data_IF_140112831243
#
_entry.id   IF_140112831243
#
_cell.length_a   1.000
_cell.length_b   1.000
_cell.length_c   1.000
_cell.angle_alpha   90.00
_cell.angle_beta   90.00
_cell.angle_gamma   90.00
#
_symmetry.space_group_name_H-M   'P 1'
#
loop_
_entity.id
_entity.type
_entity.pdbx_description
1 polymer ?
#
# COMPACT_ATOMS: atom_id res chain seq x y z
N UNK A 1 -5.57 -8.20 -0.36
CA UNK A 1 -6.05 -6.91 0.79
C UNK A 1 -4.73 -6.25 0.71
N UNK A 2 -4.96 -4.96 0.70
CA UNK A 2 -3.66 -3.93 1.00
C UNK A 2 -3.72 -3.22 2.39
N UNK A 3 -3.37 -2.87 3.15
CA UNK A 3 -3.60 -2.08 4.23
C UNK A 3 -3.47 -2.50 5.66
N UNK A 4 -2.57 -3.66 5.54
CA UNK A 4 -2.26 -4.35 6.97
C UNK A 4 -1.32 -3.35 7.95
N UNK A 5 -0.66 -2.68 7.18
CA UNK A 5 -0.03 -1.65 8.10
C UNK A 5 -1.30 -0.87 9.27
N UNK A 6 -2.15 -0.65 8.84
CA UNK A 6 -3.01 -0.06 9.67
C UNK A 6 -3.13 -0.78 10.90
N UNK A 7 -2.80 -2.08 11.05
CA UNK A 7 -3.27 -3.17 12.06
C UNK A 7 -1.79 -3.48 12.51
N UNK A 8 -0.67 -2.83 12.53
CA UNK A 8 0.16 -3.26 13.16
C UNK A 8 0.45 -3.21 14.45
N UNK A 9 0.05 -1.88 15.28
CA UNK A 9 -0.73 -1.92 16.47
C UNK A 9 -1.92 -2.06 16.99
N UNK A 10 -2.55 -2.98 16.40
CA UNK A 10 -3.10 -3.75 17.52
C UNK A 10 -3.05 -4.90 18.34
N UNK A 11 -3.65 -4.03 19.38
CA UNK A 11 -2.77 -4.80 20.53
C UNK A 11 -3.69 -6.00 21.00
N UNK A 12 -4.95 -5.96 20.65
CA UNK A 12 -6.29 -6.72 21.18
C UNK A 12 -6.73 -7.54 20.32
N UNK A 13 -6.92 -9.01 19.97
CA UNK A 13 -7.40 -9.97 18.93
C UNK A 13 -8.74 -10.45 18.64
N UNK A 14 -9.57 -8.93 18.83
CA UNK A 14 -10.58 -9.10 19.00
C UNK A 14 -11.17 -9.11 17.46
N UNK A 15 -12.05 -10.30 17.20
CA UNK A 15 -12.16 -10.16 15.83
C UNK A 15 -13.35 -8.66 15.39
N UNK A 16 -12.82 -7.77 14.50
CA UNK A 16 -13.38 -6.83 14.36
C UNK A 16 -15.32 -7.28 13.48
N UNK A 17 -15.91 -6.44 14.45
CA UNK A 17 -17.08 -5.51 14.14
C UNK A 17 -17.93 -6.62 12.79
N UNK A 18 -16.85 -5.68 11.13
CA UNK A 18 -17.42 -6.31 10.22
C UNK A 18 -17.27 -7.86 9.77
N UNK A 19 -16.57 -8.24 10.52
CA UNK A 19 -15.89 -9.61 10.20
C UNK A 19 -16.99 -10.75 9.71
N UNK A 20 -18.17 -10.88 10.91
CA UNK A 20 -19.53 -11.23 10.71
C UNK A 20 -20.72 -11.30 9.31
N UNK A 21 -20.36 -9.93 9.19
CA UNK A 21 -21.07 -9.14 8.25
C UNK A 21 -20.96 -9.44 7.04
N UNK A 22 -19.14 -9.47 6.62
CA UNK A 22 -18.39 -9.93 5.40
C UNK A 22 -18.92 -11.12 5.34
N UNK A 23 -18.37 -11.92 6.15
CA UNK A 23 -18.64 -13.61 6.03
C UNK A 23 -20.48 -13.99 5.32
N UNK A 24 -21.24 -13.43 6.13
CA UNK A 24 -22.23 -13.27 5.37
C UNK A 24 -22.12 -13.00 4.19
N UNK A 25 -21.75 -12.21 3.46
CA UNK A 25 -21.73 -11.26 2.54
C UNK A 25 -21.15 -12.50 1.44
N UNK A 26 -20.35 -13.13 2.06
CA UNK A 26 -19.42 -13.59 1.14
C UNK A 26 -19.95 -15.08 0.88
N UNK A 27 -20.50 -15.31 1.74
CA UNK A 27 -21.85 -16.59 1.90
C UNK A 27 -22.93 -16.39 0.77
N UNK A 28 -23.89 -15.34 1.23
CA UNK A 28 -24.86 -14.80 0.33
C UNK A 28 -24.91 -14.75 -1.04
N UNK A 29 -23.67 -13.93 -1.46
CA UNK A 29 -23.35 -13.50 -3.12
C UNK A 29 -22.39 -14.60 -3.47
N UNK A 30 -21.90 -15.71 -2.86
CA UNK A 30 -20.86 -16.58 -3.48
C UNK A 30 -19.56 -15.87 -3.99
N UNK A 31 -19.27 -15.13 -3.05
CA UNK A 31 -17.82 -14.54 -3.07
C UNK A 31 -16.60 -15.56 -3.13
N UNK A 32 -15.51 -15.09 -3.81
CA UNK A 32 -14.52 -15.97 -3.57
C UNK A 32 -13.28 -14.89 -3.09
N UNK A 33 -12.66 -15.44 -1.88
CA UNK A 33 -11.57 -15.02 -1.60
C UNK A 33 -10.45 -15.75 -1.71
N UNK A 34 -9.11 -14.68 -2.31
CA UNK A 34 -8.13 -15.61 -2.72
C UNK A 34 -6.79 -14.61 -2.24
N UNK A 35 -6.06 -15.46 -1.05
CA UNK A 35 -4.76 -14.83 -1.12
C UNK A 35 -3.87 -15.08 -2.11
N UNK A 36 -2.96 -14.02 -2.23
CA UNK A 36 -1.45 -14.14 -2.95
C UNK A 36 -0.35 -13.33 -2.62
N UNK A 37 0.71 -12.80 -2.65
CA UNK A 37 1.83 -12.09 -2.53
C UNK A 37 2.39 -11.53 -3.52
N UNK A 38 3.16 -10.58 -4.10
CA UNK A 38 3.17 -10.36 -4.99
C UNK A 38 4.56 -11.02 -6.19
N UNK A 39 5.40 -11.61 -5.11
CA UNK A 39 6.53 -12.41 -5.86
C UNK A 39 5.59 -13.72 -6.42
N UNK A 40 4.03 -13.99 -6.57
CA UNK A 40 3.90 -15.10 -7.10
C UNK A 40 3.45 -14.99 -8.51
N UNK A 41 3.56 -13.38 -8.65
CA UNK A 41 3.78 -13.29 -10.23
C UNK A 41 5.12 -12.38 -10.74
N UNK A 42 5.90 -13.07 -10.00
CA UNK A 42 7.21 -12.19 -10.57
C UNK A 42 7.86 -12.41 -11.82
N UNK A 43 7.23 -13.49 -12.50
CA UNK A 43 7.62 -13.55 -14.00
C UNK A 43 6.96 -12.53 -14.77
N UNK A 44 5.89 -12.23 -14.11
CA UNK A 44 5.04 -10.85 -15.08
C UNK A 44 5.69 -9.49 -15.04
N UNK A 45 6.54 -9.34 -14.30
CA UNK A 45 7.37 -7.83 -13.55
C UNK A 45 7.94 -7.49 -14.77
N UNK A 46 9.06 -7.31 -15.96
CA UNK A 46 8.72 -7.00 -16.97
C UNK A 46 7.48 -6.16 -17.63
N UNK A 47 6.82 -7.20 -17.93
CA UNK A 47 5.39 -6.82 -18.24
C UNK A 47 4.57 -5.42 -17.71
N UNK A 48 4.36 -5.58 -16.78
CA UNK A 48 4.02 -4.91 -15.44
C UNK A 48 5.19 -3.02 -15.64
N UNK A 49 6.38 -3.37 -15.94
CA UNK A 49 7.28 -2.17 -15.66
C UNK A 49 6.85 -1.61 -17.19
N UNK A 50 6.84 -2.39 -18.04
CA UNK A 50 6.27 -1.84 -19.16
C UNK A 50 5.03 -1.01 -19.97
N UNK A 51 4.35 -1.88 -18.84
CA UNK A 51 3.17 -1.16 -19.00
C UNK A 51 2.70 0.20 -18.12
N UNK A 52 3.28 0.28 -17.14
CA UNK A 52 3.32 0.93 -16.05
C UNK A 52 3.90 2.24 -16.77
N UNK A 53 5.17 2.11 -16.84
CA UNK A 53 6.38 3.29 -17.75
C UNK A 53 5.22 3.82 -18.76
N UNK A 54 4.53 2.82 -19.70
CA UNK A 54 3.44 3.33 -20.50
C UNK A 54 2.96 4.80 -19.98
N UNK A 55 1.65 4.06 -19.39
CA UNK A 55 0.88 4.77 -18.60
C UNK A 55 0.90 5.88 -18.02
N UNK A 56 2.65 5.85 -17.22
CA UNK A 56 2.96 6.99 -16.74
C UNK A 56 2.91 8.41 -17.79
N UNK A 57 3.59 7.91 -18.70
CA UNK A 57 4.33 8.74 -19.81
C UNK A 57 2.77 9.36 -20.40
N UNK A 58 2.01 8.58 -20.47
CA UNK A 58 0.83 9.14 -21.48
C UNK A 58 -0.04 9.85 -20.38
N UNK A 59 0.49 9.93 -19.19
CA UNK A 59 -0.85 10.82 -17.85
C UNK A 59 -2.01 10.43 -17.64
N UNK A 60 -1.95 8.67 -17.87
CA UNK A 60 -3.13 7.79 -17.75
C UNK A 60 -2.98 7.69 -16.03
N UNK A 61 -1.80 7.61 -15.24
CA UNK A 61 -1.57 6.79 -13.89
C UNK A 61 -1.40 8.31 -12.97
N UNK A 62 -2.30 8.49 -12.41
CA UNK A 62 -2.01 9.49 -11.45
C UNK A 62 -1.13 9.00 -9.90
N UNK A 63 -0.10 9.17 -9.43
CA UNK A 63 0.77 9.04 -8.46
C UNK A 63 0.75 10.35 -7.51
N UNK A 64 0.93 10.06 -6.35
CA UNK A 64 0.94 11.00 -5.25
C UNK A 64 1.99 10.69 -4.29
N UNK A 65 2.94 11.55 -3.89
CA UNK A 65 4.15 11.38 -2.88
C UNK A 65 3.77 12.49 -1.91
N UNK A 66 4.28 11.84 -0.66
CA UNK A 66 4.69 12.86 0.35
C UNK A 66 6.02 12.94 0.61
N UNK A 67 6.83 13.55 0.59
CA UNK A 67 8.03 13.67 0.65
C UNK A 67 8.50 14.36 1.82
N UNK A 68 9.41 14.01 2.91
CA UNK A 68 10.04 14.58 3.98
C UNK A 68 11.33 14.69 3.48
N UNK A 69 12.11 15.60 3.90
CA UNK A 69 13.74 15.72 3.96
C UNK A 69 14.72 15.26 4.70
N UNK A 70 15.81 14.86 4.51
CA UNK A 70 16.83 14.16 5.62
C UNK A 70 16.54 13.18 6.02
N UNK A 71 17.29 12.03 6.31
CA UNK A 71 17.65 11.02 6.51
C UNK A 71 17.04 11.02 8.36
N UNK A 72 17.32 11.91 9.04
CA UNK A 72 16.90 12.37 10.07
C UNK A 72 15.61 12.58 10.51
N UNK A 73 14.83 12.71 9.34
CA UNK A 73 13.31 12.87 9.33
C UNK A 73 12.40 11.48 9.38
N UNK A 74 13.17 10.17 9.10
CA UNK A 74 12.53 9.03 8.38
C UNK A 74 12.17 8.62 9.89
N UNK A 75 12.36 8.37 11.08
CA UNK A 75 12.01 7.84 12.41
C UNK A 75 10.04 8.62 12.33
N UNK A 76 10.31 9.66 12.13
CA UNK A 76 9.35 10.37 12.29
C UNK A 76 8.15 10.51 11.48
N UNK A 77 9.03 10.22 10.17
CA UNK A 77 7.73 10.01 8.68
C UNK A 77 7.13 8.63 8.73
N UNK A 78 7.90 7.41 9.43
CA UNK A 78 7.21 6.03 9.39
C UNK A 78 6.21 6.33 10.66
N UNK A 79 6.39 7.20 11.57
CA UNK A 79 5.40 7.12 12.97
C UNK A 79 4.54 7.82 12.49
N UNK A 80 4.29 8.54 11.71
CA UNK A 80 3.44 9.45 10.79
C UNK A 80 2.81 8.23 9.89
N UNK A 81 3.22 7.74 9.42
CA UNK A 81 2.92 6.86 8.21
C UNK A 81 2.25 5.91 9.25
N UNK A 82 2.20 5.47 10.13
CA UNK A 82 1.53 4.42 11.13
C UNK A 82 0.28 5.03 12.01
N UNK A 83 0.05 6.71 11.79
CA UNK A 83 -0.91 7.09 12.18
C UNK A 83 -1.90 8.09 11.19
N UNK A 84 -1.53 7.71 9.72
CA UNK A 84 -2.17 8.13 8.40
C UNK A 84 -1.70 9.57 8.45
N UNK A 85 -0.69 10.35 8.67
CA UNK A 85 -0.64 11.18 8.41
C UNK A 85 -0.28 11.74 7.13
N UNK A 86 0.20 11.25 6.47
CA UNK A 86 0.71 10.96 5.14
C UNK A 86 -0.60 11.25 4.17
N UNK A 87 -0.56 11.53 2.79
CA UNK A 87 -1.43 11.46 1.94
C UNK A 87 -0.59 11.26 0.42
N UNK A 88 -0.72 10.21 -0.10
CA UNK A 88 0.43 9.52 -0.75
C UNK A 88 0.75 8.50 -0.61
N UNK A 89 2.02 8.08 -1.09
CA UNK A 89 3.47 7.71 -0.79
C UNK A 89 4.48 8.14 -0.18
N UNK A 90 4.76 7.60 1.39
CA UNK A 90 5.59 8.55 2.12
C UNK A 90 7.03 8.04 1.44
N UNK A 91 7.87 9.14 1.15
CA UNK A 91 9.16 9.29 0.60
C UNK A 91 9.87 9.70 1.78
N UNK A 92 11.38 9.74 2.28
CA UNK A 92 12.57 10.09 2.57
C UNK A 92 12.97 10.79 1.49
N UNK A 93 13.66 11.87 1.41
CA UNK A 93 14.69 12.55 0.24
C UNK A 93 15.89 12.41 1.22
N UNK A 94 16.72 11.51 0.92
CA UNK A 94 18.50 11.43 1.76
C UNK A 94 19.31 12.24 1.05
N UNK A 95 19.27 12.54 -0.55
CA UNK A 95 19.80 13.56 -1.19
C UNK A 95 19.52 13.72 -2.31
N UNK A 96 20.27 14.19 -2.85
CA UNK A 96 19.83 14.74 -4.50
C UNK A 96 19.75 13.66 -5.32
N UNK A 97 18.58 13.74 -6.36
CA UNK A 97 17.67 13.31 -7.39
C UNK A 97 18.91 12.59 -8.20
N UNK A 98 18.96 11.49 -8.63
CA UNK A 98 19.76 11.47 -9.60
C UNK A 98 19.16 11.68 -10.56
N UNK A 99 20.32 12.15 -11.74
CA UNK A 99 19.89 12.94 -12.96
C UNK A 99 19.46 11.79 -13.78
#
# INVERSE_FOLDING_TARGET
MCGLIAHYNDTEATAPKWASSMMRAVLTKRLTIRGFIVSDFAARHADFLRDMSQWLREGKLKHREFVTEGLDSAPGAFMGLLKGANFGKQLVRVGPDAA
#
